data_IF_698789173004
#
_entry.id   IF_698789173004
#
_cell.length_a   1.000
_cell.length_b   1.000
_cell.length_c   1.000
_cell.angle_alpha   90.00
_cell.angle_beta   90.00
_cell.angle_gamma   90.00
#
_symmetry.space_group_name_H-M   'P 1'
#
loop_
_entity.id
_entity.type
_entity.pdbx_description
1 polymer ?
#
# COMPACT_ATOMS: atom_id res chain seq x y z
N UNK A 1 16.41 23.63 20.20
CA UNK A 1 15.49 22.70 19.31
C UNK A 1 15.95 24.55 18.68
N UNK A 2 16.09 24.91 17.36
CA UNK A 2 16.07 26.05 16.84
C UNK A 2 15.29 25.56 15.41
N UNK A 3 14.48 26.55 14.98
CA UNK A 3 13.38 26.67 14.03
C UNK A 3 13.68 27.52 13.02
N UNK A 4 14.44 27.44 12.02
CA UNK A 4 15.05 28.11 11.01
C UNK A 4 13.85 29.15 10.80
N UNK A 5 14.16 30.48 9.83
CA UNK A 5 13.11 31.05 8.96
C UNK A 5 12.31 30.45 8.09
N UNK A 6 12.93 29.46 7.48
CA UNK A 6 11.98 28.10 6.23
C UNK A 6 10.85 27.54 7.17
N UNK A 7 11.08 27.55 8.48
CA UNK A 7 10.34 26.86 8.98
C UNK A 7 10.90 25.31 9.38
N UNK A 8 12.57 24.84 8.86
CA UNK A 8 13.18 23.77 9.00
C UNK A 8 13.73 23.61 10.72
N UNK A 9 13.29 22.75 11.61
CA UNK A 9 13.72 22.31 12.85
C UNK A 9 15.07 21.58 12.52
N UNK A 10 16.12 21.36 13.28
CA UNK A 10 16.59 20.28 13.57
C UNK A 10 17.28 19.77 14.89
N UNK A 11 17.30 18.60 15.51
CA UNK A 11 17.60 17.75 16.96
C UNK A 11 18.84 17.96 16.43
N UNK A 12 20.60 18.51 17.13
CA UNK A 12 21.34 17.98 17.24
C UNK A 12 21.36 17.12 18.28
N UNK A 13 21.23 15.61 17.49
CA UNK A 13 21.25 14.34 18.25
C UNK A 13 22.68 13.59 17.40
N UNK A 14 23.72 12.59 18.07
CA UNK A 14 24.52 11.96 17.09
C UNK A 14 23.51 10.84 17.00
N UNK A 15 23.41 10.84 15.27
CA UNK A 15 22.90 9.77 15.24
C UNK A 15 23.31 8.12 15.63
N UNK A 16 23.07 7.88 16.08
CA UNK A 16 23.73 5.70 16.52
C UNK A 16 22.64 5.48 15.20
N UNK A 17 23.60 5.20 14.23
CA UNK A 17 23.02 4.25 13.02
C UNK A 17 22.74 3.05 13.37
N UNK A 18 21.61 2.53 12.70
CA UNK A 18 21.05 0.90 12.96
C UNK A 18 21.05 0.27 12.00
N UNK A 19 20.70 0.84 10.66
CA UNK A 19 20.45 0.09 9.48
C UNK A 19 20.76 1.16 8.08
N UNK A 20 21.26 0.82 6.86
CA UNK A 20 21.26 1.33 5.93
C UNK A 20 20.57 0.79 4.89
N UNK A 21 19.82 1.37 4.04
CA UNK A 21 18.92 1.11 3.32
C UNK A 21 19.58 1.79 1.89
N UNK A 22 19.45 0.92 0.74
CA UNK A 22 19.76 1.11 -0.94
C UNK A 22 18.89 0.39 -1.83
N UNK A 23 18.33 1.28 -2.16
CA UNK A 23 17.24 0.33 -3.79
C UNK A 23 18.42 -0.15 -4.43
N UNK A 24 17.75 -1.28 -5.31
CA UNK A 24 18.58 -1.87 -6.36
C UNK A 24 17.84 -2.09 -7.64
N UNK A 25 17.80 -1.36 -8.54
CA UNK A 25 16.53 -2.09 -9.46
C UNK A 25 16.63 -3.03 -10.26
N UNK A 26 15.95 -3.64 -10.95
CA UNK A 26 15.94 -4.92 -11.80
C UNK A 26 17.07 -4.89 -12.74
N UNK A 27 17.05 -3.35 -13.12
CA UNK A 27 18.22 -3.00 -14.00
C UNK A 27 20.02 -3.27 -13.34
N UNK A 28 19.83 -3.17 -11.87
CA UNK A 28 20.68 -2.87 -11.46
C UNK A 28 21.31 -1.54 -10.89
N UNK A 29 20.76 -0.62 -11.22
CA UNK A 29 20.96 0.71 -10.92
C UNK A 29 20.75 0.69 -9.12
N UNK A 30 21.14 1.65 -8.52
CA UNK A 30 21.39 1.48 -7.31
C UNK A 30 21.46 3.10 -7.10
N UNK A 31 20.15 2.89 -5.58
CA UNK A 31 19.89 4.69 -5.05
C UNK A 31 21.35 4.96 -4.44
N UNK A 32 20.98 6.39 -3.99
CA UNK A 32 21.88 6.66 -2.60
C UNK A 32 21.86 6.14 -1.19
N UNK A 33 22.65 6.18 -0.15
CA UNK A 33 22.43 4.78 0.61
C UNK A 33 21.81 5.77 1.75
N UNK A 34 20.65 5.51 2.43
CA UNK A 34 20.00 6.08 3.63
C UNK A 34 20.28 5.42 4.62
N UNK A 35 20.46 6.06 6.02
CA UNK A 35 20.95 5.42 7.22
C UNK A 35 19.48 5.64 7.86
N UNK A 36 18.94 4.73 8.29
CA UNK A 36 17.56 4.31 9.59
C UNK A 36 18.11 4.76 10.91
N UNK A 37 17.88 5.40 11.67
CA UNK A 37 18.14 4.83 13.20
C UNK A 37 17.23 4.11 13.82
N UNK A 38 18.04 3.21 14.83
CA UNK A 38 16.91 2.17 15.40
C UNK A 38 15.29 2.38 15.62
N UNK A 39 14.38 1.77 14.89
CA UNK A 39 13.60 1.44 15.93
C UNK A 39 13.29 1.35 17.13
N UNK A 40 12.95 2.16 17.89
CA UNK A 40 12.33 2.09 18.92
C UNK A 40 11.36 1.10 19.28
N UNK A 41 12.13 -0.40 19.76
CA UNK A 41 11.35 -1.15 20.62
C UNK A 41 10.56 -0.83 21.46
N UNK A 42 9.59 -0.41 21.51
CA UNK A 42 8.43 -0.59 23.12
C UNK A 42 8.67 -1.69 23.41
N UNK A 43 9.46 -1.76 23.72
CA UNK A 43 9.05 -2.64 25.68
C UNK A 43 8.00 -2.87 25.69
N UNK A 44 6.91 -3.37 26.21
CA UNK A 44 5.20 -3.53 26.93
C UNK A 44 5.60 -3.43 27.97
N UNK A 45 6.48 -2.58 28.83
CA UNK A 45 6.71 -1.91 30.14
C UNK A 45 5.55 -0.79 29.72
N UNK A 46 4.45 -1.35 31.18
CA UNK A 46 3.21 -0.44 31.80
C UNK A 46 4.00 1.12 31.29
N UNK A 47 3.70 1.62 30.52
CA UNK A 47 3.75 2.91 30.27
C UNK A 47 3.45 3.61 31.16
N UNK A 48 3.95 4.30 32.30
CA UNK A 48 3.67 5.64 32.87
C UNK A 48 3.70 6.39 31.76
N UNK A 49 2.47 7.17 31.48
CA UNK A 49 2.38 7.73 30.65
C UNK A 49 3.37 8.91 30.48
N UNK A 50 4.44 8.91 29.62
CA UNK A 50 5.46 10.13 29.94
C UNK A 50 4.71 11.49 29.25
N UNK A 51 4.32 12.56 30.17
CA UNK A 51 3.27 13.58 29.38
C UNK A 51 4.46 14.37 29.05
N UNK A 52 5.21 14.08 28.09
CA UNK A 52 6.08 14.79 26.80
C UNK A 52 5.37 15.07 26.12
N UNK A 53 5.75 16.42 25.47
CA UNK A 53 4.57 17.60 24.77
C UNK A 53 4.67 16.88 23.14
N UNK A 54 3.51 16.99 22.74
CA UNK A 54 3.02 16.47 21.40
C UNK A 54 3.90 17.72 20.63
N UNK A 55 4.64 17.75 19.14
CA UNK A 55 4.71 18.44 19.04
C UNK A 55 4.07 18.33 17.36
N UNK A 56 3.03 19.11 17.07
CA UNK A 56 2.25 19.60 16.22
C UNK A 56 2.11 20.58 15.08
N UNK A 57 2.92 19.95 14.05
CA UNK A 57 3.53 21.04 13.12
C UNK A 57 1.82 20.71 11.80
N UNK A 58 1.90 22.24 12.15
CA UNK A 58 0.65 22.41 10.89
C UNK A 58 1.09 22.94 9.55
N UNK A 59 1.28 22.38 7.94
CA UNK A 59 1.85 23.25 7.20
C UNK A 59 0.60 24.04 6.53
N UNK A 60 1.07 25.24 6.61
CA UNK A 60 0.13 25.89 5.77
C UNK A 60 -1.49 26.66 6.69
N UNK A 61 -1.82 27.49 6.28
CA UNK A 61 -3.38 28.29 6.86
C UNK A 61 -4.38 27.46 6.34
N UNK A 62 -4.16 27.20 4.86
CA UNK A 62 -5.49 27.11 4.54
C UNK A 62 -5.40 24.62 4.26
N UNK A 63 -6.53 24.73 4.66
CA UNK A 63 -7.07 23.33 4.11
C UNK A 63 -6.39 23.07 2.30
N UNK A 64 -5.17 21.73 2.52
CA UNK A 64 -5.14 21.27 0.70
C UNK A 64 -6.75 20.77 0.42
N UNK A 65 -6.32 19.84 -0.91
CA UNK A 65 -7.23 19.48 -1.33
C UNK A 65 -8.24 18.27 -0.50
N UNK A 66 -9.22 18.35 -0.56
CA UNK A 66 -10.59 17.54 0.01
C UNK A 66 -10.35 15.73 -0.07
N UNK A 67 -9.82 14.96 0.47
CA UNK A 67 -9.28 13.36 0.52
C UNK A 67 -10.94 12.98 -0.13
N UNK A 68 -10.82 12.38 -1.10
CA UNK A 68 -12.67 11.85 -1.45
C UNK A 68 -12.17 10.21 -0.50
N UNK A 69 -13.61 10.35 0.06
CA UNK A 69 -14.11 9.02 0.68
C UNK A 69 -13.95 7.68 0.18
N UNK A 70 -13.81 7.24 -1.28
CA UNK A 70 -13.45 6.84 -1.97
C UNK A 70 -11.31 6.34 -2.03
N UNK A 71 -10.34 7.28 -1.17
CA UNK A 71 -9.40 7.88 -1.10
C UNK A 71 -8.57 6.25 -1.23
N UNK A 72 -9.29 5.39 -0.06
CA UNK A 72 -8.70 3.86 0.20
C UNK A 72 -8.79 2.88 -0.65
N UNK A 73 -7.64 2.20 -1.03
CA UNK A 73 -8.55 1.38 -2.23
C UNK A 73 -7.11 0.26 -2.22
N UNK A 74 -7.51 -1.01 -3.16
CA UNK A 74 -6.31 -2.32 -3.09
C UNK A 74 -5.80 -2.29 -4.63
N UNK A 75 -4.49 -2.73 -4.73
CA UNK A 75 -4.43 -3.39 -6.30
C UNK A 75 -4.05 -4.58 -5.82
N UNK A 76 -4.48 -5.42 -7.12
CA UNK A 76 -4.09 -6.81 -7.45
C UNK A 76 -3.73 -7.10 -8.77
N UNK A 77 -2.59 -8.05 -8.44
CA UNK A 77 -2.24 -9.04 -9.76
C UNK A 77 -3.54 -9.67 -10.36
N UNK A 78 -3.66 -10.15 -11.73
CA UNK A 78 -5.02 -11.02 -12.32
C UNK A 78 -4.69 -12.71 -11.83
N UNK A 79 -3.61 -12.76 -11.70
CA UNK A 79 -2.99 -14.17 -11.42
C UNK A 79 -3.35 -13.89 -10.01
N UNK A 80 -3.45 -13.28 -9.01
CA UNK A 80 -4.15 -13.18 -7.22
C UNK A 80 -5.18 -13.12 -7.33
N UNK A 81 -6.14 -12.96 -8.21
CA UNK A 81 -7.60 -12.33 -8.22
C UNK A 81 -8.42 -13.38 -7.34
N UNK A 82 -8.47 -14.39 -7.53
CA UNK A 82 -9.16 -15.38 -7.06
C UNK A 82 -8.66 -16.21 -6.08
N UNK A 83 -7.31 -15.98 -5.29
CA UNK A 83 -6.88 -16.37 -3.76
C UNK A 83 -7.75 -15.46 -3.08
N UNK A 84 -7.94 -13.86 -3.72
CA UNK A 84 -8.50 -12.57 -3.03
C UNK A 84 -10.19 -12.95 -3.14
N UNK A 85 -10.40 -12.85 -4.00
CA UNK A 85 -11.38 -13.13 -3.79
C UNK A 85 -12.77 -14.00 -3.53
N UNK A 86 -12.08 -14.88 -3.79
CA UNK A 86 -12.70 -16.70 -3.94
C UNK A 86 -12.41 -17.30 -5.63
N UNK A 87 -12.73 -18.67 -5.12
CA UNK A 87 -12.54 -19.14 -6.63
C UNK A 87 -13.45 -20.29 -7.05
N UNK A 88 -14.26 -20.32 -6.15
CA UNK A 88 -15.51 -21.65 -6.36
C UNK A 88 -16.85 -20.54 -6.39
N UNK A 89 -16.82 -19.30 -6.96
CA UNK A 89 -18.22 -18.97 -7.48
C UNK A 89 -18.90 -18.24 -6.07
N UNK A 90 -18.11 -18.39 -4.74
CA UNK A 90 -18.27 -17.73 -3.61
C UNK A 90 -17.17 -16.86 -2.73
N UNK A 91 -17.48 -15.54 -3.33
CA UNK A 91 -16.75 -14.54 -2.45
C UNK A 91 -16.18 -14.73 -1.15
N UNK A 92 -14.63 -14.65 -1.13
CA UNK A 92 -13.82 -14.99 0.14
C UNK A 92 -14.87 -13.76 1.22
N UNK A 93 -14.80 -14.48 2.37
CA UNK A 93 -15.96 -13.61 3.49
C UNK A 93 -15.11 -12.79 4.20
N UNK A 94 -13.49 -13.36 4.03
CA UNK A 94 -12.34 -12.10 5.11
C UNK A 94 -12.26 -10.91 3.98
N UNK A 95 -12.12 -11.16 2.52
CA UNK A 95 -11.52 -10.27 1.89
C UNK A 95 -13.23 -8.97 1.59
N UNK A 96 -14.37 -10.18 1.80
CA UNK A 96 -15.44 -8.72 1.87
C UNK A 96 -15.48 -8.08 3.46
N UNK A 97 -14.86 -8.59 4.45
CA UNK A 97 -14.95 -8.14 5.87
C UNK A 97 -13.70 -6.57 5.68
N UNK A 98 -12.77 -7.19 4.97
CA UNK A 98 -11.74 -5.87 5.20
C UNK A 98 -12.20 -4.87 4.16
N UNK A 99 -12.87 -5.10 3.00
CA UNK A 99 -13.59 -4.31 2.02
C UNK A 99 -14.70 -3.41 2.82
N UNK A 100 -15.54 -4.01 3.56
CA UNK A 100 -16.27 -3.49 4.57
C UNK A 100 -15.54 -2.50 5.63
N UNK A 101 -14.49 -2.82 6.12
CA UNK A 101 -13.72 -2.32 6.85
C UNK A 101 -12.72 -0.81 6.76
N UNK A 102 -12.93 -0.69 5.31
CA UNK A 102 -11.84 0.36 4.42
C UNK A 102 -13.01 1.24 4.07
N UNK A 103 -14.43 0.34 3.90
CA UNK A 103 -15.55 1.52 3.77
C UNK A 103 -15.99 2.07 4.77
N UNK A 104 -16.30 1.94 5.70
CA UNK A 104 -16.62 2.37 7.22
C UNK A 104 -15.39 3.22 7.60
N UNK A 105 -14.50 3.04 7.20
CA UNK A 105 -13.60 3.88 7.40
C UNK A 105 -13.54 5.34 6.56
N UNK A 106 -13.27 4.75 5.41
CA UNK A 106 -13.59 6.34 4.51
C UNK A 106 -14.72 6.75 3.68
N UNK A 107 -15.74 6.16 4.55
CA UNK A 107 -17.13 6.68 4.29
C UNK A 107 -17.78 6.58 2.53
N UNK A 108 -17.09 5.70 1.89
CA UNK A 108 -17.60 5.13 0.49
C UNK A 108 -17.09 3.84 0.32
N UNK A 109 -17.33 2.86 -0.97
CA UNK A 109 -16.79 1.73 -1.32
C UNK A 109 -15.48 1.87 -1.06
N UNK A 110 -14.41 1.20 -1.09
CA UNK A 110 -13.02 1.61 -1.81
C UNK A 110 -13.25 0.91 -3.12
N UNK A 111 -11.95 1.42 -3.66
CA UNK A 111 -11.25 0.94 -4.90
C UNK A 111 -10.67 -0.22 -5.23
N UNK A 112 -10.63 -1.01 -6.32
CA UNK A 112 -10.01 -1.99 -6.57
C UNK A 112 -9.94 -2.29 -7.94
N UNK A 113 -8.51 -2.42 -7.93
CA UNK A 113 -7.91 -2.10 -9.32
C UNK A 113 -7.41 -3.65 -9.56
N UNK A 114 -7.29 -4.17 -10.85
CA UNK A 114 -6.83 -5.54 -11.46
C UNK A 114 -5.72 -4.94 -12.57
N UNK A 115 -4.60 -5.46 -12.52
CA UNK A 115 -3.72 -5.47 -13.54
C UNK A 115 -2.08 -5.39 -12.49
N UNK A 116 -1.09 -4.68 -13.43
CA UNK A 116 0.50 -4.54 -12.72
C UNK A 116 0.98 -5.02 -13.69
N UNK A 117 2.02 -5.78 -13.30
CA UNK A 117 3.08 -6.78 -14.19
C UNK A 117 1.90 -7.81 -15.42
N UNK A 118 1.08 -8.14 -14.60
CA UNK A 118 0.10 -8.98 -15.16
C UNK A 118 -1.21 -8.71 -15.90
N UNK A 119 -0.67 -7.43 -15.81
CA UNK A 119 -1.85 -6.88 -17.19
C UNK A 119 -1.63 -7.16 -18.69
N UNK A 120 0.16 -7.40 -18.93
CA UNK A 120 0.61 -7.83 -20.12
C UNK A 120 0.70 -9.10 -20.55
N UNK A 121 0.48 -9.62 -19.57
CA UNK A 121 0.17 -11.41 -19.52
C UNK A 121 -1.02 -11.98 -19.47
N UNK A 122 -2.12 -10.87 -19.09
CA UNK A 122 -3.71 -11.20 -19.27
C UNK A 122 -3.94 -11.12 -20.89
N UNK A 123 -5.33 -11.61 -21.15
CA UNK A 123 -5.92 -11.65 -22.65
C UNK A 123 -7.66 -11.96 -22.00
N UNK A 124 -8.05 -11.53 -22.65
CA UNK A 124 -9.46 -11.49 -22.77
C UNK A 124 -10.40 -12.66 -23.50
N UNK A 125 -10.42 -13.71 -23.52
CA UNK A 125 -10.66 -14.99 -24.60
C UNK A 125 -11.94 -16.02 -24.23
N UNK A 126 -13.24 -14.89 -24.39
CA UNK A 126 -14.37 -15.58 -24.29
C UNK A 126 -14.86 -16.78 -25.34
N UNK A 127 -14.09 -16.47 -26.19
CA UNK A 127 -14.26 -17.74 -27.73
C UNK A 127 -13.14 -19.30 -27.32
N UNK A 128 -12.19 -18.93 -26.37
CA UNK A 128 -11.77 -20.05 -26.19
C UNK A 128 -10.71 -20.23 -27.20
N UNK A 129 -9.78 -19.27 -28.03
CA UNK A 129 -9.40 -19.56 -28.50
C UNK A 129 -7.70 -19.69 -27.96
N UNK A 130 -7.08 -20.58 -29.33
CA UNK A 130 -5.47 -20.83 -28.67
C UNK A 130 -4.72 -19.77 -27.81
N UNK A 131 -4.40 -19.75 -26.86
CA UNK A 131 -3.60 -18.63 -25.99
C UNK A 131 -2.19 -18.33 -26.74
N UNK A 132 -1.80 -17.37 -26.74
CA UNK A 132 -0.60 -16.52 -27.53
C UNK A 132 0.23 -16.80 -26.90
N UNK A 133 1.73 -17.04 -27.06
CA UNK A 133 2.76 -16.72 -26.51
C UNK A 133 2.65 -15.77 -25.54
N UNK A 134 3.35 -15.92 -23.46
CA UNK A 134 3.75 -14.79 -23.12
C UNK A 134 2.45 -14.64 -22.46
N UNK A 135 1.32 -14.71 -23.22
CA UNK A 135 0.29 -14.91 -21.85
C UNK A 135 0.04 -16.24 -20.79
N UNK A 136 -0.37 -15.40 -19.42
CA UNK A 136 -0.79 -16.50 -18.05
C UNK A 136 -1.71 -16.52 -17.48
N UNK A 137 -2.50 -15.27 -17.95
CA UNK A 137 -4.16 -15.71 -17.06
C UNK A 137 -4.79 -15.23 -18.60
N UNK A 138 -6.17 -16.08 -18.38
CA UNK A 138 -7.03 -16.18 -19.16
C UNK A 138 -8.09 -15.36 -18.94
N UNK A 139 -8.75 -14.66 -19.29
CA UNK A 139 -10.34 -14.62 -19.25
C UNK A 139 -11.52 -14.80 -20.00
N UNK A 140 -11.76 -15.70 -19.09
CA UNK A 140 -13.04 -16.68 -20.13
C UNK A 140 -14.37 -16.32 -19.15
N UNK A 141 -15.51 -16.35 -19.97
CA UNK A 141 -16.90 -16.73 -18.16
C UNK A 141 -16.86 -17.40 -17.78
N UNK A 142 -16.24 -18.58 -17.92
CA UNK A 142 -15.83 -19.62 -16.78
C UNK A 142 -14.78 -18.84 -15.56
N UNK A 143 -14.18 -18.42 -16.09
CA UNK A 143 -13.15 -16.97 -14.84
C UNK A 143 -14.16 -16.15 -13.97
N UNK A 144 -14.63 -15.45 -15.05
CA UNK A 144 -15.42 -14.64 -14.17
C UNK A 144 -16.58 -15.07 -12.92
N UNK A 145 -17.26 -16.49 -13.54
CA UNK A 145 -18.19 -16.80 -12.60
C UNK A 145 -17.49 -17.49 -11.81
N UNK A 146 -15.93 -17.43 -11.40
CA UNK A 146 -15.40 -17.74 -9.88
C UNK A 146 -15.01 -16.51 -8.99
N UNK A 147 -14.92 -15.35 -9.66
CA UNK A 147 -14.91 -14.27 -8.92
C UNK A 147 -16.27 -14.24 -8.37
#
# INVERSE_FOLDING_TARGET
MTTRPDGTWSLRRRIVPFASYRAVTDDGETSATIVAPAPSVSALSSASAATGGVAVRTLGSRPGARIPPSFAGLSLEYGSVLDYLGSTGRGNPVFARLMTTLRRAGGAAPLLRFGGESSDETWWNPGGAPRPPGITTDITPAWIARV
#
